data_IF_579766058144
#
_entry.id   IF_579766058144
#
_cell.length_a   1.000
_cell.length_b   1.000
_cell.length_c   1.000
_cell.angle_alpha   90.00
_cell.angle_beta   90.00
_cell.angle_gamma   90.00
#
_symmetry.space_group_name_H-M   'P 1'
#
loop_
_entity.id
_entity.type
_entity.pdbx_description
1 polymer ?
#
# COMPACT_ATOMS: atom_id res chain seq x y z
N UNK A 1 -49.15 -5.37 -26.13
CA UNK A 1 -48.48 -5.36 -26.97
C UNK A 1 -47.04 -5.11 -26.19
N UNK A 2 -46.24 -6.24 -26.51
CA UNK A 2 -44.82 -7.20 -26.10
C UNK A 2 -43.75 -5.64 -25.69
N UNK A 3 -42.98 -5.98 -24.45
CA UNK A 3 -41.23 -5.38 -24.45
C UNK A 3 -41.46 -4.20 -24.79
N UNK A 4 -40.49 -2.90 -23.85
CA UNK A 4 -39.18 -3.75 -23.79
C UNK A 4 -38.82 -3.30 -22.22
N UNK A 5 -38.47 -4.11 -21.17
CA UNK A 5 -38.07 -3.78 -19.36
C UNK A 5 -36.27 -3.74 -20.57
N UNK A 6 -35.49 -2.88 -20.55
CA UNK A 6 -34.28 -2.87 -20.93
C UNK A 6 -33.44 -2.73 -19.66
N UNK A 7 -33.59 -4.33 -19.06
CA UNK A 7 -32.30 -4.25 -17.99
C UNK A 7 -31.12 -4.70 -19.19
N UNK A 8 -30.58 -3.55 -18.72
CA UNK A 8 -28.95 -3.07 -18.80
C UNK A 8 -28.44 -4.10 -17.83
N UNK A 9 -28.39 -5.47 -17.54
CA UNK A 9 -27.80 -6.12 -17.35
C UNK A 9 -26.19 -5.70 -17.79
N UNK A 10 -25.12 -5.23 -17.43
CA UNK A 10 -23.83 -5.26 -17.87
C UNK A 10 -23.06 -6.71 -17.29
N UNK A 11 -23.28 -7.12 -18.51
CA UNK A 11 -22.42 -8.21 -18.50
C UNK A 11 -21.27 -8.13 -17.77
N UNK A 12 -20.83 -8.64 -16.94
CA UNK A 12 -19.64 -8.39 -16.35
C UNK A 12 -18.57 -9.15 -17.68
N UNK A 13 -18.07 -8.14 -18.14
CA UNK A 13 -17.11 -8.38 -19.10
C UNK A 13 -15.72 -8.95 -18.83
N UNK A 14 -15.38 -10.10 -18.91
CA UNK A 14 -14.40 -10.98 -18.51
C UNK A 14 -13.14 -10.62 -19.72
N UNK A 15 -13.07 -9.69 -19.17
CA UNK A 15 -11.69 -9.43 -20.15
C UNK A 15 -10.80 -8.24 -19.64
N UNK A 16 -11.84 -7.10 -18.82
CA UNK A 16 -10.89 -5.82 -18.28
C UNK A 16 -11.09 -5.77 -17.01
N UNK A 17 -9.84 -6.74 -16.02
CA UNK A 17 -9.84 -6.23 -14.60
C UNK A 17 -8.78 -7.53 -14.08
N UNK A 18 -7.69 -7.56 -15.10
CA UNK A 18 -6.64 -8.29 -14.09
C UNK A 18 -5.10 -7.41 -14.69
N UNK A 19 -5.23 -6.65 -14.95
CA UNK A 19 -4.03 -5.46 -14.78
C UNK A 19 -4.15 -4.85 -13.71
N UNK A 20 -5.29 -4.77 -13.14
CA UNK A 20 -5.09 -3.50 -11.91
C UNK A 20 -5.01 -4.04 -10.69
N UNK A 21 -4.43 -5.90 -10.53
CA UNK A 21 -3.39 -5.92 -9.71
C UNK A 21 -2.02 -5.57 -9.25
N UNK A 22 -1.72 -4.23 -9.41
CA UNK A 22 -0.69 -3.99 -8.95
C UNK A 22 -0.33 -4.77 -7.59
N UNK A 23 0.80 -5.63 -7.50
CA UNK A 23 0.74 -6.78 -6.39
C UNK A 23 1.11 -5.87 -5.56
N UNK A 24 0.34 -5.28 -4.54
CA UNK A 24 1.06 -4.45 -3.35
C UNK A 24 2.47 -5.02 -2.80
N UNK A 25 3.58 -4.16 -2.94
CA UNK A 25 4.41 -4.85 -2.27
C UNK A 25 4.76 -5.24 -0.99
N UNK A 26 5.24 -6.58 -0.92
CA UNK A 26 4.89 -6.82 1.09
C UNK A 26 6.35 -6.48 1.59
N UNK A 27 7.50 -6.42 0.91
CA UNK A 27 8.49 -5.59 1.18
C UNK A 27 8.92 -4.63 0.79
N UNK A 28 9.99 -4.00 1.56
CA UNK A 28 10.87 -2.81 1.25
C UNK A 28 11.37 -2.88 -0.08
N UNK A 29 12.15 -3.99 -0.47
CA UNK A 29 12.84 -4.16 -1.59
C UNK A 29 12.35 -4.97 -2.59
N UNK A 30 10.41 -4.99 -2.70
CA UNK A 30 9.26 -5.13 -3.85
C UNK A 30 9.08 -3.79 -3.98
N UNK A 31 9.53 -2.21 -3.17
CA UNK A 31 8.46 -1.48 -3.54
C UNK A 31 9.22 -0.44 -4.50
N UNK A 32 8.77 -0.49 -5.64
CA UNK A 32 9.83 0.92 -6.86
C UNK A 32 8.97 1.84 -7.00
N UNK A 33 10.50 2.72 -7.38
CA UNK A 33 10.46 4.68 -7.23
C UNK A 33 10.95 4.45 -5.49
N UNK A 34 10.76 5.97 -5.74
CA UNK A 34 11.11 6.88 -4.81
C UNK A 34 12.72 6.81 -3.22
N UNK A 35 13.19 6.48 -4.30
CA UNK A 35 14.61 5.73 -3.96
C UNK A 35 14.90 6.42 -2.96
N UNK A 36 15.14 7.60 -2.68
CA UNK A 36 15.30 8.38 -0.86
C UNK A 36 14.30 8.19 -0.01
N UNK A 37 13.22 7.60 -0.54
CA UNK A 37 12.56 7.31 0.80
C UNK A 37 12.63 5.77 1.26
N UNK A 38 12.98 5.09 0.34
CA UNK A 38 13.19 3.40 0.33
C UNK A 38 14.28 3.49 1.17
N UNK A 39 15.63 4.42 0.71
CA UNK A 39 16.79 4.07 1.91
C UNK A 39 16.69 4.90 3.38
N UNK A 40 15.98 5.47 3.20
CA UNK A 40 15.78 6.43 5.01
C UNK A 40 14.86 4.88 5.18
N UNK A 41 14.10 4.09 4.52
CA UNK A 41 13.04 3.37 6.09
C UNK A 41 14.24 1.96 6.20
N UNK A 42 14.75 1.90 4.77
CA UNK A 42 15.52 0.77 5.05
C UNK A 42 17.02 0.53 6.27
N UNK A 43 17.21 2.15 6.67
CA UNK A 43 18.21 2.41 7.92
C UNK A 43 17.51 2.63 8.86
N UNK A 44 16.02 3.26 9.05
CA UNK A 44 15.35 3.30 10.15
C UNK A 44 15.26 1.69 10.61
N UNK A 45 14.18 0.81 9.79
CA UNK A 45 14.17 -0.77 9.91
C UNK A 45 15.53 -1.50 10.41
N UNK A 46 16.37 -1.41 9.91
CA UNK A 46 17.50 -1.76 9.98
C UNK A 46 18.01 -1.61 11.47
N UNK A 47 17.72 -0.10 12.15
CA UNK A 47 18.28 0.61 12.80
C UNK A 47 17.30 -0.20 14.11
N UNK A 48 16.53 -0.33 14.35
CA UNK A 48 15.13 -0.72 14.80
C UNK A 48 15.39 -2.18 15.46
N UNK A 49 15.79 -2.60 14.40
CA UNK A 49 16.12 -4.44 14.07
C UNK A 49 17.21 -4.44 15.06
N UNK A 50 18.74 -3.86 14.93
CA UNK A 50 19.73 -4.19 15.85
C UNK A 50 19.76 -3.43 17.20
N UNK A 51 18.29 -3.03 17.13
CA UNK A 51 18.39 -2.20 18.81
C UNK A 51 16.67 -3.56 19.84
N UNK A 52 16.38 -4.17 18.52
CA UNK A 52 16.06 -5.15 19.00
C UNK A 52 14.34 -4.50 19.69
N UNK A 53 14.16 -3.29 19.25
CA UNK A 53 13.24 -2.32 19.01
C UNK A 53 12.04 -2.05 17.84
N UNK A 54 10.80 -1.50 18.04
CA UNK A 54 10.06 -0.89 17.38
C UNK A 54 10.22 -0.10 16.35
N UNK A 55 9.72 0.12 15.40
CA UNK A 55 10.53 1.33 14.64
C UNK A 55 9.84 2.47 15.75
N UNK A 56 10.10 3.76 15.19
CA UNK A 56 9.79 5.08 16.03
C UNK A 56 8.44 5.23 15.43
N UNK A 57 7.98 6.05 15.84
CA UNK A 57 6.38 6.66 15.42
C UNK A 57 6.90 7.66 13.65
N UNK A 58 6.20 6.84 12.70
CA UNK A 58 6.23 7.57 10.97
C UNK A 58 5.44 8.08 10.62
N UNK A 59 5.52 9.11 10.21
CA UNK A 59 4.54 9.81 9.09
C UNK A 59 4.38 9.59 7.94
N UNK A 60 4.02 9.19 7.19
CA UNK A 60 3.45 9.02 5.49
C UNK A 60 3.13 10.11 4.90
N UNK A 61 3.24 10.64 4.93
CA UNK A 61 2.82 11.86 4.26
C UNK A 61 2.56 12.60 2.40
N UNK A 62 1.81 12.90 1.59
CA UNK A 62 1.78 13.38 0.27
C UNK A 62 0.86 12.88 -0.57
N UNK A 63 1.03 13.70 -2.30
CA UNK A 63 -0.10 13.44 -2.75
C UNK A 63 -1.06 11.94 -3.16
N UNK A 64 -1.94 12.00 -4.16
CA UNK A 64 -2.73 10.76 -3.69
C UNK A 64 -1.66 9.91 -5.24
N UNK A 65 -1.69 8.60 -4.57
CA UNK A 65 -1.39 7.65 -5.64
C UNK A 65 0.59 7.71 -5.42
N UNK A 66 1.08 8.20 -4.37
CA UNK A 66 2.25 7.81 -4.18
C UNK A 66 2.58 6.91 -3.80
N UNK A 67 1.59 5.73 -3.26
CA UNK A 67 1.94 4.49 -2.12
C UNK A 67 1.76 4.77 -1.25
N UNK A 68 1.51 5.76 -0.26
CA UNK A 68 1.33 5.93 1.33
C UNK A 68 0.53 4.81 1.65
N UNK A 69 -0.23 4.38 1.37
CA UNK A 69 -1.21 3.19 2.27
C UNK A 69 -0.26 1.78 2.15
N UNK A 70 0.22 1.63 1.15
CA UNK A 70 1.38 0.62 0.43
C UNK A 70 2.71 0.64 1.21
N UNK A 71 3.46 1.91 1.66
CA UNK A 71 4.54 2.04 2.50
C UNK A 71 4.31 1.51 3.87
N UNK A 72 3.00 1.97 4.15
CA UNK A 72 2.48 1.85 6.05
C UNK A 72 2.72 0.31 6.18
N UNK A 73 2.12 -0.75 5.56
CA UNK A 73 2.09 -2.20 4.97
C UNK A 73 3.15 -2.87 5.18
N UNK A 74 4.15 -2.26 4.45
CA UNK A 74 5.51 -2.79 4.06
C UNK A 74 6.18 -2.28 5.77
N UNK A 75 5.89 -1.25 6.21
CA UNK A 75 6.79 -0.76 7.74
C UNK A 75 5.72 -1.92 8.73
N UNK A 76 4.37 -2.33 8.46
CA UNK A 76 3.68 -3.03 9.34
C UNK A 76 4.09 -4.30 9.79
N UNK A 77 4.62 -5.04 8.37
CA UNK A 77 5.62 -6.25 7.89
C UNK A 77 6.96 -6.59 8.57
N UNK A 78 7.87 -5.27 8.07
CA UNK A 78 9.00 -5.16 8.45
C UNK A 78 9.14 -4.85 10.10
N UNK A 79 8.38 -4.28 10.53
CA UNK A 79 8.80 -3.93 12.10
C UNK A 79 8.13 -5.45 12.94
N UNK A 80 7.55 -5.84 12.34
CA UNK A 80 6.64 -7.26 13.47
C UNK A 80 5.60 -7.14 13.97
N UNK A 81 4.56 -6.36 13.04
CA UNK A 81 3.57 -6.06 13.41
C UNK A 81 2.65 -5.00 14.97
N UNK A 82 3.97 -4.54 15.62
CA UNK A 82 4.53 -3.81 17.09
C UNK A 82 3.85 -2.56 17.22
N UNK A 83 3.65 -1.72 16.01
CA UNK A 83 3.52 0.01 15.76
C UNK A 83 1.67 -0.23 15.27
N UNK A 84 1.20 0.53 16.09
CA UNK A 84 0.31 1.12 15.71
C UNK A 84 0.54 2.44 14.63
N UNK A 85 0.44 2.07 13.31
CA UNK A 85 0.53 3.20 12.03
C UNK A 85 -0.41 3.52 11.93
N UNK A 86 -0.55 5.21 12.39
CA UNK A 86 -2.22 5.81 12.17
C UNK A 86 -2.17 6.52 10.68
N UNK A 87 -2.78 5.84 9.64
CA UNK A 87 -2.70 5.81 8.75
C UNK A 87 -3.66 6.89 8.39
N UNK A 88 -3.23 8.72 8.07
CA UNK A 88 -4.57 9.61 8.00
C UNK A 88 -4.41 9.65 5.80
N UNK A 89 -5.59 8.65 5.78
CA UNK A 89 -5.98 8.66 4.37
C UNK A 89 -6.65 10.09 4.45
N UNK A 90 -6.14 11.21 4.60
CA UNK A 90 -6.92 12.40 4.13
C UNK A 90 -7.44 12.59 2.64
N UNK A 91 -8.86 12.51 2.19
CA UNK A 91 -8.75 13.20 0.65
C UNK A 91 -8.53 14.42 0.58
#
# INVERSE_FOLDING_TARGET
>A
MLEHDRLIAAEPEQGEGRFDYAIRPKRLDDYIGQPRVREQLEIFIGAARLRDESLDHTLVFGPPGLGKTTLAHIIATEDGGRDEIYLWAGA
#
